data_IF_990563725387
#
_entry.id   IF_990563725387
#
_cell.length_a   1.000
_cell.length_b   1.000
_cell.length_c   1.000
_cell.angle_alpha   90.00
_cell.angle_beta   90.00
_cell.angle_gamma   90.00
#
_symmetry.space_group_name_H-M   'P 1'
#
loop_
_entity.id
_entity.type
_entity.pdbx_description
1 polymer ?
#
# COMPACT_ATOMS: atom_id res chain seq x y z
N UNK A 1 -32.29 -64.80 -14.16
CA UNK A 1 -31.30 -64.05 -13.62
C UNK A 1 -31.10 -62.14 -13.98
N UNK A 2 -29.98 -62.92 -15.32
CA UNK A 2 -30.27 -61.75 -15.97
C UNK A 2 -30.40 -60.82 -16.75
N UNK A 3 -31.79 -61.13 -16.86
CA UNK A 3 -33.01 -59.95 -17.28
C UNK A 3 -33.15 -59.28 -16.07
N UNK A 4 -33.91 -59.78 -14.77
CA UNK A 4 -33.27 -58.90 -13.62
C UNK A 4 -32.43 -58.26 -13.36
N UNK A 5 -31.40 -58.42 -13.61
CA UNK A 5 -30.08 -57.50 -13.16
C UNK A 5 -30.15 -56.61 -14.20
N UNK A 6 -30.10 -56.48 -15.26
CA UNK A 6 -30.68 -55.90 -16.53
C UNK A 6 -31.44 -54.48 -16.09
N UNK A 7 -32.67 -54.76 -15.32
CA UNK A 7 -33.35 -54.06 -15.32
C UNK A 7 -33.39 -53.16 -13.85
N UNK A 8 -32.90 -53.87 -13.15
CA UNK A 8 -32.07 -53.28 -11.73
C UNK A 8 -31.25 -51.96 -12.18
N UNK A 9 -30.37 -52.08 -13.15
CA UNK A 9 -29.70 -51.54 -13.62
C UNK A 9 -29.78 -50.50 -14.46
N UNK A 10 -30.79 -50.64 -15.47
CA UNK A 10 -31.44 -49.70 -15.75
C UNK A 10 -32.36 -49.13 -15.45
N UNK A 11 -33.31 -49.31 -13.60
CA UNK A 11 -33.65 -48.50 -12.76
C UNK A 11 -32.78 -47.62 -12.45
N UNK A 12 -31.60 -48.04 -11.47
CA UNK A 12 -30.73 -47.02 -11.26
C UNK A 12 -29.98 -46.48 -11.68
N UNK A 13 -29.75 -46.36 -13.03
CA UNK A 13 -29.28 -45.43 -13.70
C UNK A 13 -30.58 -44.24 -14.59
N UNK A 14 -31.08 -45.24 -14.42
CA UNK A 14 -32.95 -44.06 -14.84
C UNK A 14 -33.04 -42.93 -13.15
N UNK A 15 -32.97 -43.19 -12.03
CA UNK A 15 -33.42 -42.58 -11.01
C UNK A 15 -31.49 -41.72 -10.77
N UNK A 16 -30.46 -42.33 -11.12
CA UNK A 16 -29.29 -41.33 -10.80
C UNK A 16 -29.56 -40.60 -11.85
N UNK A 17 -30.16 -40.74 -13.39
CA UNK A 17 -30.13 -39.27 -14.29
C UNK A 17 -30.97 -38.26 -13.95
N UNK A 18 -32.13 -38.97 -12.96
CA UNK A 18 -33.48 -38.21 -12.44
C UNK A 18 -32.84 -37.28 -11.33
N UNK A 19 -31.90 -38.26 -10.26
CA UNK A 19 -31.29 -37.44 -9.02
C UNK A 19 -30.00 -36.19 -9.87
N UNK A 20 -29.48 -36.31 -11.06
CA UNK A 20 -28.48 -35.09 -11.40
C UNK A 20 -29.14 -33.84 -12.22
N UNK A 21 -30.66 -34.91 -12.73
CA UNK A 21 -31.09 -33.71 -13.62
C UNK A 21 -32.13 -32.92 -12.43
N UNK A 22 -32.21 -33.31 -11.42
CA UNK A 22 -32.83 -32.45 -9.76
C UNK A 22 -32.47 -31.99 -9.59
N UNK A 23 -30.42 -32.34 -9.23
CA UNK A 23 -29.38 -31.54 -8.60
C UNK A 23 -28.88 -30.47 -9.75
N UNK A 24 -29.16 -30.49 -10.99
CA UNK A 24 -29.01 -29.60 -12.25
C UNK A 24 -30.14 -28.06 -11.91
N UNK A 25 -31.28 -29.12 -11.75
CA UNK A 25 -32.49 -27.06 -12.12
C UNK A 25 -32.51 -27.23 -10.45
N UNK A 26 -31.81 -27.59 -9.18
CA UNK A 26 -31.97 -27.26 -8.18
C UNK A 26 -30.71 -26.13 -8.15
N UNK A 27 -29.57 -26.42 -8.53
CA UNK A 27 -28.65 -25.69 -8.81
C UNK A 27 -28.79 -24.17 -9.62
N UNK A 28 -29.73 -24.32 -10.97
CA UNK A 28 -30.19 -23.86 -11.46
C UNK A 28 -30.73 -22.72 -10.96
N UNK A 29 -31.98 -23.32 -10.46
CA UNK A 29 -32.62 -22.53 -10.04
C UNK A 29 -32.17 -21.65 -8.56
N UNK A 30 -31.35 -22.39 -7.49
CA UNK A 30 -31.26 -21.30 -6.75
C UNK A 30 -29.36 -20.29 -7.51
N UNK A 31 -29.32 -20.53 -8.10
CA UNK A 31 -28.49 -19.31 -9.01
C UNK A 31 -29.58 -18.33 -9.82
N UNK A 32 -30.33 -19.01 -10.53
CA UNK A 32 -31.36 -17.81 -10.83
C UNK A 32 -32.37 -17.37 -9.85
N UNK A 33 -32.50 -17.97 -8.74
CA UNK A 33 -32.86 -17.38 -7.90
C UNK A 33 -31.93 -16.19 -6.89
N UNK A 34 -30.83 -16.52 -6.97
CA UNK A 34 -29.93 -15.40 -6.60
C UNK A 34 -29.57 -14.47 -7.32
N UNK A 35 -29.61 -14.54 -8.91
CA UNK A 35 -29.69 -13.50 -9.71
C UNK A 35 -30.83 -13.00 -9.58
N UNK A 36 -32.42 -13.68 -10.07
CA UNK A 36 -33.56 -12.68 -9.61
C UNK A 36 -33.74 -11.42 -8.03
N UNK A 37 -32.54 -11.81 -7.47
CA UNK A 37 -32.77 -11.43 -5.60
C UNK A 37 -31.53 -10.10 -6.34
N UNK A 38 -30.74 -10.70 -6.53
CA UNK A 38 -29.60 -9.68 -7.51
C UNK A 38 -30.03 -8.49 -8.61
N UNK A 39 -30.75 -8.95 -8.79
CA UNK A 39 -31.82 -7.62 -10.25
C UNK A 39 -32.90 -7.13 -9.14
N UNK A 40 -33.78 -7.20 -8.11
CA UNK A 40 -34.17 -6.77 -7.16
C UNK A 40 -33.75 -5.26 -6.44
N UNK A 41 -32.06 -6.05 -6.25
CA UNK A 41 -31.60 -4.92 -5.54
C UNK A 41 -30.32 -4.15 -6.10
N UNK A 42 -30.26 -4.27 -7.31
CA UNK A 42 -29.15 -3.68 -7.79
C UNK A 42 -29.95 -1.87 -8.58
N UNK A 43 -31.56 -1.41 -8.46
CA UNK A 43 -31.86 -0.45 -9.07
C UNK A 43 -31.67 0.46 -7.92
N UNK A 44 -31.29 0.26 -6.90
CA UNK A 44 -31.02 1.88 -5.71
C UNK A 44 -29.94 2.50 -5.44
N UNK A 45 -28.87 1.62 -6.22
CA UNK A 45 -27.43 1.72 -6.15
C UNK A 45 -26.91 2.91 -6.11
N UNK A 46 -27.47 3.78 -7.85
CA UNK A 46 -26.97 4.97 -8.51
C UNK A 46 -27.50 6.18 -8.48
N UNK A 47 -28.63 5.84 -7.84
CA UNK A 47 -28.97 7.77 -7.57
C UNK A 47 -28.91 7.65 -5.77
N UNK A 48 -27.41 8.53 -5.29
CA UNK A 48 -27.16 9.18 -4.68
C UNK A 48 -27.40 10.65 -4.66
N UNK A 49 -27.88 11.36 -5.68
CA UNK A 49 -28.23 13.32 -5.23
C UNK A 49 -28.95 13.05 -4.21
N UNK A 50 -28.43 13.56 -3.23
CA UNK A 50 -29.05 14.37 -1.69
C UNK A 50 -30.31 13.38 -1.13
N UNK A 51 -29.34 12.69 -0.57
CA UNK A 51 -29.72 12.39 0.85
C UNK A 51 -29.39 13.05 2.30
N UNK A 52 -29.57 14.37 1.90
CA UNK A 52 -28.88 15.74 3.15
C UNK A 52 -30.11 16.20 3.62
N UNK A 53 -30.96 15.78 4.33
CA UNK A 53 -31.77 15.81 5.06
C UNK A 53 -32.50 15.65 6.33
N UNK A 54 -32.10 14.77 6.50
CA UNK A 54 -31.38 14.36 9.02
C UNK A 54 -30.16 14.30 8.63
N UNK A 55 -29.42 15.13 8.97
CA UNK A 55 -27.82 14.66 9.39
C UNK A 55 -27.96 15.15 10.39
N UNK A 56 -27.62 14.62 11.52
CA UNK A 56 -26.78 14.15 12.99
C UNK A 56 -27.56 15.36 13.61
N UNK A 57 -28.33 15.18 14.71
CA UNK A 57 -28.62 16.11 15.70
C UNK A 57 -27.73 16.08 16.71
N UNK A 58 -26.21 17.15 16.30
CA UNK A 58 -25.17 16.98 17.02
C UNK A 58 -25.63 18.32 17.91
N UNK A 59 -25.89 18.80 17.52
CA UNK A 59 -27.20 20.15 18.92
C UNK A 59 -27.52 19.57 19.90
N UNK A 60 -28.44 18.08 19.53
CA UNK A 60 -29.30 17.76 20.27
C UNK A 60 -28.51 16.97 21.42
N UNK A 61 -27.13 15.87 21.30
CA UNK A 61 -26.29 15.22 21.58
C UNK A 61 -25.36 16.02 22.34
N UNK A 62 -24.57 17.51 21.79
CA UNK A 62 -24.07 18.73 22.72
C UNK A 62 -24.88 19.05 23.65
N UNK A 63 -26.31 19.46 23.58
CA UNK A 63 -27.27 20.05 24.77
C UNK A 63 -27.55 18.84 25.50
N UNK A 64 -27.61 17.67 25.07
CA UNK A 64 -27.57 16.65 26.16
C UNK A 64 -26.62 15.91 26.59
N UNK A 65 -25.37 16.11 26.36
CA UNK A 65 -24.22 16.22 26.79
C UNK A 65 -23.27 16.84 27.94
N UNK A 66 -24.17 18.23 27.50
CA UNK A 66 -23.86 19.32 28.52
C UNK A 66 -24.60 19.32 30.12
N UNK A 67 -25.64 18.80 29.74
CA UNK A 67 -26.48 19.07 30.69
C UNK A 67 -26.28 18.15 31.74
N UNK A 68 -25.52 16.97 31.45
CA UNK A 68 -24.70 15.87 32.00
C UNK A 68 -23.96 16.04 32.88
N UNK A 69 -22.83 17.28 32.64
CA UNK A 69 -21.60 17.88 32.54
C UNK A 69 -21.26 18.59 33.48
N UNK A 70 -22.23 19.16 34.46
CA UNK A 70 -22.01 19.79 35.95
C UNK A 70 -20.71 20.22 36.03
N UNK A 71 -19.93 19.52 36.37
CA UNK A 71 -18.69 19.56 36.94
C UNK A 71 -18.29 19.85 38.26
N UNK A 72 -19.55 19.56 38.91
CA UNK A 72 -19.43 19.66 40.78
C UNK A 72 -20.46 18.60 41.27
N UNK A 73 -20.62 18.04 40.69
CA UNK A 73 -21.08 16.92 41.22
C UNK A 73 -20.72 15.42 40.54
N UNK A 74 -21.02 14.38 41.62
CA UNK A 74 -20.25 13.32 41.34
C UNK A 74 -20.41 12.46 40.05
N UNK A 75 -19.91 11.12 39.54
CA UNK A 75 -20.61 10.54 38.40
C UNK A 75 -21.90 10.33 38.33
N UNK A 76 -22.87 10.74 38.08
CA UNK A 76 -24.31 9.64 38.23
C UNK A 76 -24.06 8.51 37.21
N UNK A 77 -24.62 7.31 37.68
CA UNK A 77 -24.57 6.31 36.87
C UNK A 77 -26.00 6.96 35.45
N UNK A 78 -25.51 6.49 34.45
CA UNK A 78 -26.38 6.92 32.78
C UNK A 78 -27.62 5.63 33.16
N UNK A 79 -28.80 5.97 33.09
CA UNK A 79 -30.32 5.35 33.26
C UNK A 79 -29.99 4.14 31.66
N UNK A 80 -30.82 3.37 31.88
CA UNK A 80 -30.51 2.12 30.96
C UNK A 80 -31.28 2.73 29.67
N UNK A 81 -32.55 3.68 30.04
CA UNK A 81 -32.60 4.28 28.79
C UNK A 81 -32.07 4.96 27.99
N UNK A 82 -31.29 6.04 29.10
CA UNK A 82 -30.49 6.90 27.98
C UNK A 82 -29.07 6.39 27.49
N UNK A 83 -28.62 5.09 28.09
CA UNK A 83 -27.76 4.44 27.03
C UNK A 83 -28.46 3.56 25.82
N UNK A 84 -29.61 3.52 26.36
CA UNK A 84 -29.96 2.75 24.88
C UNK A 84 -30.06 3.73 24.03
N UNK A 85 -31.23 4.66 24.08
CA UNK A 85 -30.68 6.22 22.96
C UNK A 85 -29.52 6.48 22.52
N UNK A 86 -28.37 6.49 23.36
CA UNK A 86 -27.09 7.39 23.06
C UNK A 86 -26.29 5.99 21.81
N UNK A 87 -26.36 4.69 22.34
CA UNK A 87 -26.44 3.71 21.72
C UNK A 87 -27.01 3.18 20.21
N UNK A 88 -28.92 3.92 20.05
CA UNK A 88 -29.31 3.92 18.88
C UNK A 88 -28.87 4.97 18.06
N UNK A 89 -28.63 6.26 18.85
CA UNK A 89 -28.35 7.56 17.97
C UNK A 89 -26.67 7.12 17.30
N UNK A 90 -26.12 6.09 18.17
CA UNK A 90 -24.55 5.69 17.57
C UNK A 90 -24.37 5.19 16.63
N UNK A 91 -25.36 4.08 16.73
CA UNK A 91 -25.58 2.64 15.76
C UNK A 91 -26.59 3.37 14.91
N UNK A 92 -27.47 4.23 14.79
CA UNK A 92 -27.96 5.09 13.36
C UNK A 92 -26.94 5.38 12.60
N UNK A 93 -25.88 6.09 12.85
CA UNK A 93 -24.87 6.40 12.39
C UNK A 93 -23.56 6.04 11.81
N UNK A 94 -23.69 5.07 12.73
CA UNK A 94 -22.33 4.15 11.61
C UNK A 94 -22.66 3.45 10.84
N UNK A 95 -22.52 3.66 10.13
CA UNK A 95 -22.51 2.51 8.35
C UNK A 95 -22.06 1.29 8.46
N UNK A 96 -22.91 0.53 8.28
CA UNK A 96 -22.06 -1.15 8.76
C UNK A 96 -21.12 -1.39 7.26
N UNK A 97 -20.28 -0.81 7.58
CA UNK A 97 -18.78 -0.32 6.71
C UNK A 97 -18.51 -1.98 6.02
N UNK A 98 -19.02 -3.39 6.67
CA UNK A 98 -19.13 -4.15 6.26
C UNK A 98 -20.20 -4.63 5.71
N UNK A 99 -21.52 -4.40 5.91
CA UNK A 99 -22.29 -4.54 4.98
C UNK A 99 -22.37 -3.68 3.56
N UNK A 100 -21.98 -2.65 3.73
CA UNK A 100 -21.76 -1.44 2.29
C UNK A 100 -20.38 -2.53 1.46
N UNK A 101 -19.88 -2.82 2.11
CA UNK A 101 -18.41 -3.48 1.45
C UNK A 101 -18.85 -5.08 0.43
N UNK A 102 -20.18 -5.50 1.41
CA UNK A 102 -20.83 -7.23 0.68
C UNK A 102 -21.21 -6.45 -0.74
N UNK A 103 -22.76 -5.27 -0.21
CA UNK A 103 -23.21 -4.31 -1.32
C UNK A 103 -22.04 -4.48 -2.48
N UNK A 104 -21.41 -3.47 -1.98
CA UNK A 104 -20.15 -3.19 -3.57
C UNK A 104 -19.59 -4.34 -4.09
N UNK A 105 -19.16 -5.49 -3.36
CA UNK A 105 -18.58 -6.93 -3.60
C UNK A 105 -19.66 -7.92 -4.53
N UNK A 106 -20.87 -7.40 -4.26
CA UNK A 106 -22.03 -8.02 -4.99
C UNK A 106 -22.65 -7.44 -6.80
N UNK A 107 -22.52 -5.87 -6.81
CA UNK A 107 -22.04 -5.32 -8.26
C UNK A 107 -20.70 -5.91 -8.64
N UNK A 108 -19.76 -6.04 -7.97
CA UNK A 108 -18.47 -6.78 -9.00
C UNK A 108 -18.72 -8.08 -9.32
N UNK A 109 -19.29 -8.53 -8.84
CA UNK A 109 -19.27 -10.50 -9.20
C UNK A 109 -20.77 -10.67 -10.10
N UNK A 110 -21.73 -9.20 -10.46
CA UNK A 110 -22.53 -8.96 -11.24
C UNK A 110 -21.98 -9.23 -13.10
N UNK A 111 -22.38 -10.42 -13.54
CA UNK A 111 -21.67 -9.73 -14.81
C UNK A 111 -21.95 -8.30 -15.86
N UNK A 112 -21.01 -7.89 -16.37
CA UNK A 112 -20.96 -6.52 -16.75
C UNK A 112 -22.11 -6.73 -17.30
N UNK A 113 -22.95 -7.49 -18.54
CA UNK A 113 -23.96 -7.35 -19.60
C UNK A 113 -24.92 -6.68 -18.60
N UNK A 114 -25.21 -7.64 -17.43
CA UNK A 114 -26.58 -7.05 -16.76
C UNK A 114 -26.35 -5.69 -15.96
N UNK A 115 -25.21 -5.34 -15.95
CA UNK A 115 -24.70 -4.29 -15.60
C UNK A 115 -24.92 -2.80 -16.34
N UNK A 116 -24.42 -3.15 -17.59
CA UNK A 116 -25.13 -2.52 -19.05
C UNK A 116 -26.37 -1.96 -18.94
N UNK A 117 -27.03 -3.71 -19.09
CA UNK A 117 -28.46 -3.41 -19.12
C UNK A 117 -29.82 -2.62 -18.05
N UNK A 118 -29.07 -2.73 -16.45
CA UNK A 118 -29.41 -1.94 -15.53
C UNK A 118 -29.13 -0.55 -16.04
N UNK A 119 -28.48 0.29 -16.59
CA UNK A 119 -27.97 1.24 -16.67
C UNK A 119 -26.68 2.08 -15.92
N UNK A 120 -25.83 1.15 -15.62
CA UNK A 120 -24.44 1.44 -14.52
C UNK A 120 -23.41 1.56 -15.66
N UNK A 121 -22.79 2.69 -15.36
CA UNK A 121 -21.78 3.11 -16.86
C UNK A 121 -20.65 2.61 -16.19
N UNK A 122 -19.51 3.01 -16.88
CA UNK A 122 -18.06 2.72 -16.48
C UNK A 122 -18.05 3.92 -15.30
N UNK A 123 -18.42 5.09 -15.28
CA UNK A 123 -17.88 5.88 -14.38
C UNK A 123 -18.73 5.72 -13.13
N UNK A 124 -19.82 5.07 -13.14
CA UNK A 124 -20.19 4.51 -11.85
C UNK A 124 -19.89 3.31 -11.08
N UNK A 125 -18.87 2.55 -11.84
CA UNK A 125 -18.24 1.64 -11.43
C UNK A 125 -16.84 2.31 -11.24
N UNK A 126 -16.43 3.49 -11.27
CA UNK A 126 -15.08 3.99 -10.84
C UNK A 126 -15.63 4.36 -9.37
N UNK A 127 -16.65 5.28 -9.72
CA UNK A 127 -17.08 5.77 -8.32
C UNK A 127 -17.12 4.90 -7.30
N UNK A 128 -17.58 3.84 -7.65
CA UNK A 128 -17.93 2.26 -6.38
C UNK A 128 -16.61 2.13 -6.39
N UNK A 129 -15.55 1.89 -7.14
CA UNK A 129 -14.33 1.42 -6.23
C UNK A 129 -13.45 2.36 -5.82
N UNK A 130 -13.93 3.62 -5.80
CA UNK A 130 -13.57 4.74 -4.74
C UNK A 130 -13.93 4.65 -3.44
N UNK A 131 -15.08 4.45 -3.56
CA UNK A 131 -15.96 4.25 -2.10
C UNK A 131 -15.17 2.79 -1.56
N UNK A 132 -15.18 1.77 -2.20
CA UNK A 132 -14.02 0.64 -2.00
C UNK A 132 -12.71 0.82 -1.39
N UNK A 133 -12.25 2.16 -1.61
CA UNK A 133 -10.54 2.23 -1.34
C UNK A 133 -10.95 2.88 0.09
N UNK A 134 -11.72 3.73 -0.11
CA UNK A 134 -11.81 4.35 0.87
C UNK A 134 -12.25 3.35 2.54
N UNK A 135 -13.12 2.51 2.35
CA UNK A 135 -13.16 1.90 3.44
C UNK A 135 -12.17 0.75 3.93
N UNK A 136 -11.50 0.67 2.59
CA UNK A 136 -10.08 -0.59 2.93
C UNK A 136 -8.90 0.17 3.41
N UNK A 137 -8.93 1.15 3.43
CA UNK A 137 -7.47 2.07 4.20
C UNK A 137 -7.77 1.53 5.39
N UNK A 138 -8.85 1.12 6.33
CA UNK A 138 -8.21 0.45 7.51
C UNK A 138 -7.81 -1.13 6.87
N UNK A 139 -6.71 -1.42 7.88
CA UNK A 139 -6.24 -2.76 8.04
C UNK A 139 -7.40 -4.34 8.22
N UNK A 140 -7.71 -3.68 8.88
CA UNK A 140 -9.43 -5.02 9.30
C UNK A 140 -10.01 -5.11 8.05
N UNK A 141 -10.62 -3.96 7.33
CA UNK A 141 -11.97 -4.11 6.33
C UNK A 141 -11.11 -4.52 5.10
N UNK A 142 -9.55 -4.48 5.03
CA UNK A 142 -9.23 -4.92 3.84
C UNK A 142 -8.83 -6.70 3.68
N UNK A 143 -8.74 -7.06 5.22
CA UNK A 143 -8.63 -8.19 5.46
C UNK A 143 -10.23 -8.76 5.58
N UNK A 144 -11.09 -8.27 5.86
CA UNK A 144 -12.54 -8.50 6.05
C UNK A 144 -13.00 -8.28 4.15
N UNK A 145 -12.35 -7.57 3.72
CA UNK A 145 -12.72 -7.97 1.80
C UNK A 145 -12.38 -9.05 1.29
N UNK A 146 -11.93 -9.51 1.84
CA UNK A 146 -11.11 -11.21 1.59
C UNK A 146 -12.38 -12.47 2.08
N UNK A 147 -12.76 -11.98 3.16
CA UNK A 147 -13.74 -13.00 4.35
C UNK A 147 -14.94 -12.50 3.12
N UNK A 148 -15.66 -11.97 2.63
CA UNK A 148 -16.62 -11.39 2.34
C UNK A 148 -16.68 -11.54 0.70
N UNK A 149 -15.52 -12.50 0.60
CA UNK A 149 -15.64 -13.18 -1.17
C UNK A 149 -15.59 -11.46 -2.02
N UNK A 150 -14.71 -10.16 -1.97
CA UNK A 150 -14.85 -9.25 -3.01
C UNK A 150 -13.35 -9.34 -3.43
N UNK A 151 -11.95 -9.89 -2.71
CA UNK A 151 -11.02 -10.05 -3.03
C UNK A 151 -11.12 -10.42 -4.28
N UNK A 152 -11.41 -11.81 -4.91
CA UNK A 152 -11.66 -12.18 -6.37
C UNK A 152 -12.33 -11.55 -7.27
N UNK A 153 -13.52 -10.82 -7.11
CA UNK A 153 -14.16 -9.59 -8.25
C UNK A 153 -13.30 -8.97 -8.25
N UNK A 154 -12.85 -8.45 -7.49
CA UNK A 154 -11.64 -6.99 -7.67
C UNK A 154 -10.40 -7.51 -8.64
N UNK A 155 -9.43 -8.77 -8.46
CA UNK A 155 -8.84 -9.00 -9.07
C UNK A 155 -9.22 -9.19 -10.50
N UNK A 156 -10.26 -9.91 -10.54
CA UNK A 156 -11.38 -9.50 -11.67
C UNK A 156 -11.32 -7.91 -12.35
N UNK A 157 -11.82 -7.43 -12.23
CA UNK A 157 -11.51 -5.80 -12.60
C UNK A 157 -10.28 -5.35 -13.09
N UNK A 158 -9.08 -5.96 -12.57
CA UNK A 158 -7.95 -5.65 -13.08
C UNK A 158 -7.65 -5.80 -14.90
N UNK A 159 -8.91 -6.91 -15.23
CA UNK A 159 -8.85 -7.58 -16.66
C UNK A 159 -10.29 -6.82 -17.13
N UNK A 160 -10.45 -5.79 -16.71
CA UNK A 160 -11.79 -4.54 -17.29
C UNK A 160 -11.46 -4.80 -18.78
N UNK A 161 -12.48 -4.16 -19.45
CA UNK A 161 -12.04 -3.38 -20.68
C UNK A 161 -11.92 -1.69 -20.91
N UNK A 162 -12.37 -1.57 -19.67
CA UNK A 162 -12.19 0.28 -19.35
C UNK A 162 -10.55 0.03 -18.67
N UNK A 163 -9.74 1.47 -19.53
CA UNK A 163 -8.76 1.37 -18.85
C UNK A 163 -8.39 2.03 -17.37
N UNK A 164 -9.33 2.96 -16.88
CA UNK A 164 -9.53 3.74 -15.79
C UNK A 164 -10.25 2.32 -14.65
N UNK A 165 -11.05 1.85 -15.27
CA UNK A 165 -11.67 0.75 -14.20
C UNK A 165 -10.32 -0.49 -13.66
N UNK A 166 -9.47 -0.73 -14.28
CA UNK A 166 -8.36 -1.27 -14.36
C UNK A 166 -7.27 -0.59 -13.20
N UNK A 167 -7.22 1.06 -13.41
CA UNK A 167 -6.44 1.99 -13.01
C UNK A 167 -7.12 1.96 -11.34
N UNK A 168 -8.09 2.02 -10.71
CA UNK A 168 -9.05 1.71 -9.98
C UNK A 168 -9.36 0.71 -8.85
N UNK A 169 -9.17 -0.21 -9.54
CA UNK A 169 -9.05 -1.86 -9.11
C UNK A 169 -7.74 -2.16 -8.77
N UNK A 170 -6.45 -1.43 -9.32
CA UNK A 170 -5.06 -1.54 -9.20
C UNK A 170 -5.11 -1.01 -7.98
N UNK A 171 -5.64 0.39 -7.67
CA UNK A 171 -5.29 1.25 -6.73
C UNK A 171 -6.23 0.79 -5.05
N UNK A 172 -7.30 0.32 -5.47
CA UNK A 172 -7.64 -0.30 -4.18
C UNK A 172 -6.93 -1.61 -3.88
N UNK A 173 -6.45 -2.63 -4.68
CA UNK A 173 -5.46 -3.28 -4.67
C UNK A 173 -4.05 -2.96 -4.07
N UNK A 174 -3.34 -1.99 -4.43
CA UNK A 174 -2.44 -1.13 -3.94
C UNK A 174 -3.06 -0.55 -1.85
N UNK A 175 -3.89 -0.69 -1.54
CA UNK A 175 -4.17 0.01 -0.65
C UNK A 175 -4.46 -1.12 0.51
N UNK A 176 -5.16 -2.34 0.26
CA UNK A 176 -5.17 -3.39 0.78
C UNK A 176 -3.99 -4.67 1.09
N UNK A 177 -3.26 -4.39 0.08
CA UNK A 177 -1.39 -5.13 0.51
C UNK A 177 -0.87 -3.92 1.27
N UNK A 178 -0.63 -2.46 1.12
CA UNK A 178 0.40 -1.42 1.86
C UNK A 178 0.59 -1.84 3.45
N UNK A 179 1.85 -2.49 3.54
CA UNK A 179 2.11 -2.80 4.59
C UNK A 179 1.33 -4.21 5.76
N UNK A 180 0.36 -4.63 4.73
CA UNK A 180 -0.18 -5.37 5.64
C UNK A 180 0.26 -6.98 4.89
N UNK A 181 1.02 -7.84 5.52
CA UNK A 181 1.52 -9.16 5.30
C UNK A 181 0.01 -10.39 4.99
N UNK A 182 -1.26 -9.83 5.46
CA UNK A 182 -1.75 -11.15 5.71
C UNK A 182 -2.39 -10.67 4.28
N UNK A 183 -3.42 -9.95 3.68
CA UNK A 183 -3.40 -9.51 2.33
C UNK A 183 -2.16 -9.70 1.17
N UNK A 184 -1.26 -9.06 1.86
CA UNK A 184 0.11 -9.38 0.46
C UNK A 184 -0.39 -11.11 -0.29
N UNK A 185 -0.06 -12.15 1.41
CA UNK A 185 -0.83 -13.58 0.76
C UNK A 185 -1.47 -13.87 0.16
N UNK A 186 -3.04 -13.43 0.47
CA UNK A 186 -4.02 -13.48 -0.05
C UNK A 186 -4.65 -13.26 -1.23
N UNK A 187 -3.55 -12.10 -1.89
CA UNK A 187 -3.87 -11.49 -3.22
C UNK A 187 -2.53 -12.35 -3.60
N UNK A 188 -1.46 -12.96 -3.20
CA UNK A 188 -0.64 -13.93 -3.90
C UNK A 188 -0.93 -15.09 -4.45
N UNK A 189 -1.66 -15.38 -3.51
CA UNK A 189 -2.78 -16.89 -3.62
C UNK A 189 -3.53 -16.94 -4.40
N UNK A 190 -4.18 -15.78 -4.65
CA UNK A 190 -5.49 -15.57 -5.64
C UNK A 190 -4.46 -15.33 -7.58
N UNK A 191 -3.38 -15.43 -7.25
CA UNK A 191 -2.30 -15.02 -8.92
C UNK A 191 -2.80 -13.74 -9.06
N UNK A 192 -3.12 -12.55 -7.77
CA UNK A 192 -3.24 -11.14 -8.00
C UNK A 192 -1.77 -10.63 -9.14
N UNK A 193 -0.81 -11.29 -8.58
CA UNK A 193 0.62 -10.19 -9.25
C UNK A 193 0.40 -10.97 -10.62
N UNK A 194 0.02 -12.02 -11.45
CA UNK A 194 0.09 -12.19 -12.74
C UNK A 194 -1.04 -10.97 -13.89
N UNK A 195 -2.15 -10.42 -12.91
CA UNK A 195 -2.97 -9.92 -13.64
C UNK A 195 -2.28 -8.43 -13.36
N UNK A 196 -1.92 -8.07 -12.22
CA UNK A 196 -1.18 -6.34 -12.01
C UNK A 196 0.15 -6.51 -13.02
N UNK A 197 1.05 -7.68 -13.20
CA UNK A 197 2.41 -7.56 -14.21
C UNK A 197 1.62 -7.59 -15.52
N UNK A 198 0.88 -8.19 -15.98
CA UNK A 198 0.30 -7.96 -17.40
C UNK A 198 -0.22 -6.69 -17.67
N UNK A 199 -0.64 -5.85 -17.14
CA UNK A 199 -1.44 -4.31 -16.77
C UNK A 199 -0.17 -3.81 -16.77
N UNK A 200 0.89 -3.97 -16.20
CA UNK A 200 1.97 -3.31 -15.69
C UNK A 200 2.93 -3.01 -16.86
N UNK A 201 2.93 -4.65 -17.85
CA UNK A 201 3.85 -4.33 -18.83
C UNK A 201 3.08 -4.22 -20.00
N UNK A 202 1.61 -4.22 -20.68
CA UNK A 202 1.31 -4.86 -21.79
C UNK A 202 0.10 -3.48 -21.57
N UNK A 203 -0.29 -2.59 -20.55
CA UNK A 203 -1.62 -2.26 -20.92
C UNK A 203 -1.16 -1.15 -21.85
N UNK A 204 -2.00 -0.75 -22.90
CA UNK A 204 -2.36 1.20 -24.00
C UNK A 204 -1.72 2.13 -22.96
N UNK A 205 -2.99 1.91 -22.18
CA UNK A 205 -2.85 3.21 -21.04
C UNK A 205 -1.65 3.38 -19.81
N UNK A 206 -1.35 4.36 -20.02
CA UNK A 206 -0.14 4.86 -19.42
C UNK A 206 -0.36 4.83 -17.53
N UNK A 207 -1.88 5.30 -17.14
CA UNK A 207 -2.16 5.72 -16.11
C UNK A 207 -2.46 4.06 -15.30
N UNK A 208 -3.44 3.24 -16.05
CA UNK A 208 -3.22 2.16 -15.65
C UNK A 208 -2.28 1.03 -15.44
N UNK A 209 -0.98 1.49 -16.57
CA UNK A 209 0.57 0.83 -15.74
C UNK A 209 0.91 1.76 -14.82
N UNK A 210 1.01 2.56 -14.28
CA UNK A 210 1.44 3.11 -13.36
C UNK A 210 0.67 2.97 -11.93
N UNK A 211 -0.67 2.43 -11.89
CA UNK A 211 -1.52 1.91 -10.86
C UNK A 211 -0.84 1.17 -10.50
N UNK A 212 -0.73 -0.06 -11.54
CA UNK A 212 -0.37 -1.46 -11.84
C UNK A 212 1.03 -1.62 -10.86
N UNK A 213 2.07 -0.98 -11.13
CA UNK A 213 3.09 -0.58 -10.81
C UNK A 213 3.44 -0.26 -8.96
N UNK A 214 2.23 0.35 -8.65
CA UNK A 214 2.08 0.83 -7.37
C UNK A 214 1.78 -0.44 -6.56
N UNK A 215 0.29 -1.18 -7.43
CA UNK A 215 0.20 -1.94 -6.34
C UNK A 215 1.46 -3.61 -6.50
N UNK A 216 1.60 -3.30 -7.22
CA UNK A 216 3.68 -4.74 -7.32
C UNK A 216 4.38 -3.93 -6.39
N UNK A 217 4.51 -2.32 -5.89
CA UNK A 217 5.62 -2.17 -5.38
C UNK A 217 4.95 -2.43 -3.63
N UNK A 218 3.47 -1.81 -3.27
CA UNK A 218 2.75 -2.28 -2.32
C UNK A 218 3.05 -3.72 -1.94
N UNK A 219 2.48 -4.59 -2.95
CA UNK A 219 2.61 -6.01 -2.78
C UNK A 219 3.69 -6.77 -2.37
N UNK A 220 4.96 -6.35 -2.87
CA UNK A 220 6.41 -6.86 -3.10
C UNK A 220 7.46 -6.56 -1.82
N UNK A 221 6.75 -5.28 -1.40
CA UNK A 221 7.50 -4.50 0.27
C UNK A 221 7.69 -5.60 1.09
N UNK A 222 8.60 -5.98 1.72
CA UNK A 222 8.63 -6.81 3.00
C UNK A 222 8.44 -8.14 2.37
N UNK A 223 7.70 -8.59 1.62
CA UNK A 223 7.30 -9.82 0.67
C UNK A 223 8.67 -10.28 -0.21
N UNK A 224 8.77 -11.51 0.75
CA UNK A 224 10.23 -12.34 0.00
C UNK A 224 10.11 -13.14 -1.03
N UNK A 225 8.87 -13.82 -1.06
CA UNK A 225 8.25 -15.00 -1.89
C UNK A 225 7.65 -13.62 -3.31
N UNK A 226 7.07 -12.49 -3.17
CA UNK A 226 6.40 -11.85 -3.62
C UNK A 226 7.74 -10.93 -4.81
N UNK A 227 8.95 -10.63 -4.06
CA UNK A 227 10.09 -10.10 -5.37
C UNK A 227 10.53 -11.41 -5.56
N UNK A 228 11.04 -13.04 -5.09
CA UNK A 228 11.01 -13.86 -5.95
C UNK A 228 10.22 -13.56 -7.08
N UNK A 229 8.67 -14.04 -7.12
CA UNK A 229 7.98 -13.99 -8.16
C UNK A 229 8.08 -13.13 -9.29
N UNK A 230 8.61 -11.56 -8.51
CA UNK A 230 8.60 -10.00 -9.49
C UNK A 230 9.34 -10.55 -10.46
N UNK A 231 10.48 -10.77 -10.00
CA UNK A 231 12.10 -11.53 -10.71
C UNK A 231 11.79 -12.60 -11.86
N UNK A 232 11.22 -13.83 -11.69
CA UNK A 232 11.16 -14.78 -12.13
C UNK A 232 10.09 -14.25 -13.65
N UNK A 233 8.53 -13.26 -13.52
CA UNK A 233 7.90 -12.47 -14.30
C UNK A 233 8.61 -12.17 -15.44
N UNK A 234 9.71 -11.40 -14.94
CA UNK A 234 10.91 -10.60 -15.90
C UNK A 234 10.48 -8.95 -15.13
N UNK A 235 9.98 -8.90 -14.26
CA UNK A 235 9.68 -7.57 -13.54
C UNK A 235 10.51 -6.55 -14.04
N UNK A 236 11.86 -6.90 -13.75
CA UNK A 236 13.05 -5.96 -13.85
C UNK A 236 13.19 -5.33 -15.28
N UNK A 237 12.80 -6.35 -16.92
CA UNK A 237 12.84 -5.92 -18.05
C UNK A 237 11.54 -4.70 -18.12
N UNK A 238 10.50 -5.17 -16.95
CA UNK A 238 9.31 -3.74 -17.26
C UNK A 238 9.22 -2.26 -16.52
N UNK A 239 10.32 -2.68 -15.58
CA UNK A 239 11.31 -1.82 -15.09
C UNK A 239 11.66 -0.58 -15.90
N UNK A 240 12.48 -1.49 -16.74
CA UNK A 240 13.94 -1.31 -18.20
C UNK A 240 12.85 0.03 -18.83
N UNK A 241 12.01 -0.59 -19.47
CA UNK A 241 10.59 -0.40 -19.87
C UNK A 241 10.13 1.02 -19.73
N UNK A 242 9.59 0.86 -18.42
CA UNK A 242 8.79 2.14 -17.91
C UNK A 242 9.88 3.58 -17.75
N UNK A 243 11.22 3.53 -17.71
CA UNK A 243 12.37 4.02 -17.35
C UNK A 243 12.18 4.83 -18.81
N UNK A 244 11.98 4.21 -19.77
CA UNK A 244 11.91 4.72 -21.36
C UNK A 244 10.79 5.12 -21.91
N UNK A 245 9.40 5.59 -21.08
CA UNK A 245 8.54 6.08 -21.37
C UNK A 245 8.62 7.50 -21.26
N UNK A 246 8.07 8.36 -21.66
CA UNK A 246 7.73 9.46 -21.61
C UNK A 246 6.95 10.09 -20.23
N UNK A 247 6.70 9.47 -19.38
CA UNK A 247 5.62 9.41 -18.21
C UNK A 247 6.71 9.78 -17.31
N UNK A 248 6.67 11.19 -16.43
CA UNK A 248 7.47 11.65 -15.14
C UNK A 248 7.09 10.70 -14.15
N UNK A 249 5.64 10.49 -14.03
CA UNK A 249 4.82 9.92 -12.93
C UNK A 249 5.41 8.30 -12.82
N UNK A 250 5.13 7.79 -13.97
CA UNK A 250 5.34 6.04 -14.14
C UNK A 250 6.88 6.00 -14.12
N UNK A 251 7.88 6.73 -14.55
CA UNK A 251 9.18 7.31 -14.10
C UNK A 251 9.61 6.85 -12.72
N UNK A 252 9.33 8.07 -11.87
CA UNK A 252 9.71 8.19 -10.53
C UNK A 252 9.29 6.86 -10.04
N UNK A 253 7.94 6.22 -10.09
CA UNK A 253 7.29 4.95 -9.75
C UNK A 253 8.43 3.74 -10.07
N UNK A 254 8.22 3.52 -11.15
CA UNK A 254 10.11 2.82 -11.38
C UNK A 254 11.15 2.75 -10.40
N UNK A 255 11.66 4.27 -11.04
CA UNK A 255 13.08 4.35 -10.01
C UNK A 255 12.37 4.10 -8.22
N UNK A 256 11.59 4.24 -7.91
CA UNK A 256 11.57 4.41 -6.51
C UNK A 256 11.25 2.82 -6.21
N UNK A 257 10.83 2.20 -7.09
CA UNK A 257 10.59 0.35 -7.23
C UNK A 257 11.74 -0.31 -6.96
N UNK A 258 12.83 -0.09 -8.19
CA UNK A 258 14.08 -0.03 -7.94
C UNK A 258 15.32 0.14 -7.09
N UNK A 259 15.26 1.24 -6.61
CA UNK A 259 15.51 1.71 -5.05
C UNK A 259 15.03 0.93 -4.26
N UNK A 260 14.12 0.41 -3.74
CA UNK A 260 13.96 0.33 -3.23
C UNK A 260 14.17 -1.88 -2.85
N UNK A 261 14.70 -2.34 -4.22
CA UNK A 261 14.96 -3.83 -4.40
C UNK A 261 16.44 -3.79 -4.71
N UNK A 262 17.19 -2.62 -4.92
CA UNK A 262 18.80 -2.44 -4.41
C UNK A 262 18.87 -2.39 -2.86
N UNK A 263 18.53 -1.76 -2.55
CA UNK A 263 18.51 -1.31 -0.74
C UNK A 263 18.24 -2.47 -0.36
N UNK A 264 17.35 -3.71 -0.54
CA UNK A 264 16.63 -4.80 0.30
C UNK A 264 17.32 -5.94 -0.10
N UNK A 265 17.97 -6.02 -1.24
CA UNK A 265 18.50 -7.12 -1.87
C UNK A 265 19.95 -6.83 -2.83
N UNK A 266 20.68 -7.37 -2.03
CA UNK A 266 22.25 -7.57 -2.60
C UNK A 266 22.31 -7.81 -3.89
N UNK A 267 21.47 -9.36 -3.97
CA UNK A 267 21.68 -10.19 -5.13
C UNK A 267 20.91 -9.52 -6.29
N UNK A 268 20.18 -8.54 -5.80
CA UNK A 268 19.45 -7.46 -7.62
C UNK A 268 20.31 -6.70 -8.09
N UNK A 269 20.91 -6.05 -7.15
CA UNK A 269 22.26 -5.39 -7.96
C UNK A 269 22.84 -6.08 -9.29
N UNK A 270 23.11 -7.37 -9.17
CA UNK A 270 23.99 -8.18 -10.08
C UNK A 270 22.66 -8.29 -11.58
N UNK A 271 21.85 -8.37 -11.20
CA UNK A 271 20.88 -8.25 -12.08
C UNK A 271 20.87 -6.63 -12.70
N UNK A 272 20.48 -5.69 -12.07
CA UNK A 272 20.55 -4.59 -12.55
C UNK A 272 21.26 -3.64 -13.10
N UNK A 273 22.75 -4.18 -12.76
CA UNK A 273 23.89 -3.99 -13.76
C UNK A 273 23.91 -4.83 -15.09
N UNK A 274 23.18 -5.90 -15.04
CA UNK A 274 23.81 -6.74 -16.34
C UNK A 274 22.17 -6.32 -16.92
N UNK A 275 21.54 -5.81 -16.89
CA UNK A 275 20.59 -5.12 -17.48
C UNK A 275 20.66 -3.74 -17.79
N UNK A 276 21.67 -3.21 -17.37
CA UNK A 276 22.19 -2.22 -17.85
C UNK A 276 21.50 -0.81 -17.19
N UNK A 277 20.86 -1.02 -15.88
CA UNK A 277 20.05 -0.05 -15.15
C UNK A 277 21.11 1.20 -14.62
N UNK A 278 22.78 1.27 -14.67
CA UNK A 278 23.36 2.26 -14.07
C UNK A 278 23.50 3.43 -15.41
N UNK A 279 23.67 2.64 -16.33
CA UNK A 279 23.15 4.02 -17.58
C UNK A 279 22.41 4.35 -17.66
N UNK A 280 20.98 4.13 -17.83
CA UNK A 280 20.13 4.25 -17.86
C UNK A 280 19.50 5.48 -16.33
N UNK A 281 20.02 5.08 -15.47
CA UNK A 281 20.08 6.37 -14.11
C UNK A 281 21.00 7.17 -14.47
N UNK A 282 22.37 7.38 -15.06
CA UNK A 282 22.57 8.67 -15.06
C UNK A 282 22.25 9.13 -16.21
N UNK A 283 21.45 8.67 -17.07
CA UNK A 283 20.51 9.45 -18.48
C UNK A 283 19.19 10.41 -17.26
N UNK A 284 18.59 9.38 -16.53
CA UNK A 284 17.81 10.57 -15.92
C UNK A 284 18.49 11.46 -14.61
N UNK A 285 19.39 11.38 -14.40
CA UNK A 285 20.23 11.56 -13.29
C UNK A 285 20.17 13.69 -14.21
N UNK A 286 20.54 13.44 -15.15
CA UNK A 286 20.17 14.90 -15.98
C UNK A 286 18.89 15.28 -16.42
N UNK A 287 17.73 14.74 -15.79
CA UNK A 287 16.00 15.17 -16.10
C UNK A 287 16.39 16.59 -15.16
N UNK A 288 14.91 17.18 -16.45
CA UNK A 288 14.65 18.62 -15.47
C UNK A 288 13.99 18.74 -14.40
N UNK A 289 13.09 17.21 -14.08
CA UNK A 289 12.46 16.94 -13.11
C UNK A 289 13.01 16.88 -11.93
N UNK A 290 12.95 17.46 -10.90
CA UNK A 290 13.65 17.12 -9.75
C UNK A 290 13.52 15.94 -8.79
N UNK A 291 12.67 15.12 -8.69
CA UNK A 291 12.34 14.30 -7.94
C UNK A 291 12.48 13.15 -8.95
N UNK A 292 12.40 13.22 -10.28
CA UNK A 292 13.07 12.05 -11.10
C UNK A 292 15.01 12.04 -10.83
N UNK A 293 15.77 13.17 -10.85
CA UNK A 293 17.07 12.91 -10.91
C UNK A 293 17.40 12.57 -9.55
N UNK A 294 16.69 12.93 -8.45
CA UNK A 294 16.72 12.67 -7.19
C UNK A 294 16.48 10.92 -6.81
N UNK A 295 15.64 10.37 -7.32
CA UNK A 295 15.34 9.05 -7.19
C UNK A 295 15.99 8.44 -8.34
N UNK A 296 16.62 8.63 -9.52
CA UNK A 296 18.09 8.01 -10.14
C UNK A 296 19.48 8.60 -9.54
N UNK A 297 19.83 9.68 -8.95
CA UNK A 297 21.05 9.76 -8.04
C UNK A 297 20.57 8.99 -6.70
N UNK A 298 19.80 8.43 -6.24
CA UNK A 298 19.74 7.24 -5.53
C UNK A 298 20.03 6.19 -5.50
N UNK A 299 19.42 5.44 -6.90
CA UNK A 299 19.73 4.54 -7.45
C UNK A 299 21.31 4.53 -7.73
N UNK A 300 21.74 5.18 -8.32
CA UNK A 300 23.63 5.48 -8.69
C UNK A 300 24.24 5.65 -7.50
N UNK A 301 24.04 5.98 -6.22
CA UNK A 301 24.32 5.31 -4.60
C UNK A 301 24.20 4.11 -4.33
N UNK A 302 23.51 3.70 -4.47
CA UNK A 302 23.04 1.86 -4.41
C UNK A 302 24.21 1.03 -5.22
N UNK A 303 24.39 1.65 -6.16
CA UNK A 303 25.51 0.76 -7.50
C UNK A 303 26.44 1.03 -6.64
N UNK A 304 27.19 2.04 -6.26
CA UNK A 304 28.51 2.83 -5.46
C UNK A 304 28.52 1.78 -4.15
N UNK A 305 27.19 1.85 -3.44
CA UNK A 305 27.73 0.72 -1.80
C UNK A 305 27.90 -0.32 -2.51
N UNK A 306 27.23 -0.41 -3.23
CA UNK A 306 27.56 -2.32 -3.27
C UNK A 306 28.82 -3.33 -3.40
N UNK A 307 29.19 -3.87 -1.97
CA UNK A 307 30.23 -4.26 -1.39
C UNK A 307 30.72 -5.50 -2.59
N UNK A 308 31.79 -5.99 -3.01
CA UNK A 308 32.24 -7.69 -3.54
C UNK A 308 31.16 -7.48 -4.26
N UNK A 309 31.35 -7.47 -5.65
CA UNK A 309 31.07 -8.35 -7.16
C UNK A 309 32.72 -7.67 -7.61
N UNK A 310 33.63 -8.43 -7.83
CA UNK A 310 34.93 -8.74 -8.42
C UNK A 310 34.88 -8.29 -9.96
N UNK A 311 35.54 -7.39 -10.88
CA UNK A 311 35.98 -7.28 -12.36
C UNK A 311 34.49 -8.36 -12.89
N UNK A 312 33.86 -7.24 -13.80
CA UNK A 312 33.38 -7.59 -15.31
C UNK A 312 32.28 -7.20 -15.64
N UNK A 313 32.21 -5.91 -16.38
CA UNK A 313 31.46 -5.29 -17.03
C UNK A 313 29.78 -5.31 -16.45
N UNK A 314 30.04 -3.65 -16.18
CA UNK A 314 28.48 -2.67 -15.81
C UNK A 314 28.18 -2.09 -14.59
N UNK A 315 29.46 -2.18 -13.78
CA UNK A 315 29.50 -1.79 -12.11
C UNK A 315 29.98 0.49 -13.46
N UNK A 316 28.77 1.21 -12.51
CA UNK A 316 30.11 2.53 -12.94
C UNK A 316 31.37 2.43 -12.40
N UNK A 317 32.61 2.65 -13.95
CA UNK A 317 33.75 2.86 -13.60
C UNK A 317 34.28 4.18 -12.82
N UNK A 318 34.69 3.61 -12.05
CA UNK A 318 35.16 4.21 -11.00
C UNK A 318 35.66 5.76 -12.17
N UNK A 319 36.34 5.59 -13.01
CA UNK A 319 36.77 6.66 -13.67
C UNK A 319 35.96 7.00 -15.48
N UNK A 320 34.46 7.37 -14.76
CA UNK A 320 33.11 7.06 -15.97
C UNK A 320 33.22 8.79 -15.90
N UNK A 321 34.10 9.08 -17.40
CA UNK A 321 34.20 10.50 -17.65
C UNK A 321 32.87 11.27 -18.01
N UNK A 322 31.84 10.50 -18.14
CA UNK A 322 30.41 11.12 -18.16
C UNK A 322 29.69 11.67 -16.69
N UNK A 323 30.01 10.25 -15.88
CA UNK A 323 29.55 10.49 -14.90
C UNK A 323 30.42 11.96 -13.69
N UNK A 324 31.58 11.81 -14.12
CA UNK A 324 32.16 12.61 -13.48
C UNK A 324 31.51 14.41 -14.22
N UNK A 325 31.75 14.60 -15.61
CA UNK A 325 31.18 15.68 -16.32
C UNK A 325 29.58 16.42 -15.80
N UNK A 326 28.46 15.02 -15.62
CA UNK A 326 27.26 15.35 -15.19
C UNK A 326 27.18 15.63 -13.70
N UNK A 327 28.26 14.93 -12.73
CA UNK A 327 27.88 15.72 -11.40
C UNK A 327 28.90 17.01 -11.36
N UNK A 328 29.94 17.20 -12.22
CA UNK A 328 30.36 18.63 -12.20
C UNK A 328 29.61 20.03 -12.63
N UNK A 329 28.65 19.44 -13.78
CA UNK A 329 27.31 20.12 -14.44
C UNK A 329 26.46 20.29 -12.96
N UNK A 330 25.86 19.27 -12.73
CA UNK A 330 24.61 19.27 -11.29
C UNK A 330 25.82 20.21 -9.75
N UNK A 331 26.87 20.11 -10.05
CA UNK A 331 27.11 21.04 -8.62
C UNK A 331 27.44 22.34 -8.92
N UNK A 332 27.74 22.56 -10.35
CA UNK A 332 27.49 24.12 -11.28
C UNK A 332 26.45 24.78 -10.78
N UNK A 333 25.42 23.81 -10.98
CA UNK A 333 23.90 24.26 -11.59
C UNK A 333 23.00 24.39 -10.14
N UNK A 334 23.43 23.90 -8.83
CA UNK A 334 23.45 23.56 -7.20
C UNK A 334 24.24 25.29 -6.76
N UNK A 335 25.57 25.38 -7.06
CA UNK A 335 26.17 26.38 -6.50
C UNK A 335 25.79 27.68 -7.18
N UNK A 336 24.94 27.54 -7.91
CA UNK A 336 24.38 28.89 -8.52
C UNK A 336 22.75 29.16 -8.07
N UNK A 337 21.73 28.66 -7.44
CA UNK A 337 20.81 28.47 -6.66
C UNK A 337 20.88 29.13 -5.51
N UNK A 338 19.63 29.61 -5.39
CA UNK A 338 18.91 30.76 -4.12
C UNK A 338 19.21 30.04 -2.74
N UNK A 339 19.49 30.72 -1.82
CA UNK A 339 19.26 30.30 -0.58
C UNK A 339 18.24 28.99 -0.15
N UNK A 340 17.01 29.69 -0.38
CA UNK A 340 15.58 28.83 -0.46
C UNK A 340 15.30 27.95 -1.46
N UNK A 341 16.41 28.10 -2.34
CA UNK A 341 15.85 26.88 -3.91
C UNK A 341 17.05 25.58 -2.82
N UNK A 342 18.13 26.19 -2.19
CA UNK A 342 18.88 25.32 -1.77
C UNK A 342 18.31 24.02 -0.47
N UNK A 343 17.07 24.59 0.26
CA UNK A 343 16.91 24.01 1.24
C UNK A 343 15.87 23.03 0.61
N UNK A 344 15.37 23.34 -0.57
CA UNK A 344 14.29 22.39 -1.42
C UNK A 344 15.40 21.20 -2.12
N UNK A 345 16.22 21.17 -2.20
CA UNK A 345 17.25 20.25 -2.75
C UNK A 345 18.13 19.78 -1.88
N UNK A 346 18.12 19.92 -0.33
CA UNK A 346 18.68 19.05 0.36
C UNK A 346 19.19 17.81 0.14
N UNK A 347 18.55 16.84 -0.60
CA UNK A 347 18.59 15.45 -0.26
C UNK A 347 19.61 15.18 -1.86
N UNK A 348 19.16 15.88 -2.95
CA UNK A 348 19.94 16.00 -4.52
C UNK A 348 21.59 16.33 -3.76
N UNK A 349 22.06 17.44 -2.97
CA UNK A 349 23.08 17.67 -2.18
C UNK A 349 23.82 16.43 -1.64
N UNK A 350 23.09 15.99 -1.05
CA UNK A 350 24.09 14.74 -0.30
C UNK A 350 24.54 13.83 -0.99
N UNK A 351 23.37 13.17 -1.39
CA UNK A 351 23.40 12.18 -2.58
C UNK A 351 24.33 12.80 -3.80
N UNK A 352 24.60 13.91 -4.14
CA UNK A 352 25.89 14.12 -5.40
C UNK A 352 26.97 14.29 -4.50
N UNK A 353 26.84 14.34 -3.25
CA UNK A 353 28.27 14.53 -2.53
C UNK A 353 28.77 13.09 -2.04
N UNK A 354 27.98 12.54 -2.07
CA UNK A 354 27.90 10.23 -1.52
C UNK A 354 28.37 10.15 -2.80
N UNK A 355 28.09 10.48 -4.05
CA UNK A 355 28.54 9.97 -5.49
C UNK A 355 29.93 10.14 -5.83
N UNK A 356 30.04 11.52 -5.64
CA UNK A 356 31.32 12.23 -5.53
C UNK A 356 32.74 11.84 -4.85
N UNK A 357 32.38 11.72 -3.42
CA UNK A 357 33.11 10.81 -2.31
C UNK A 357 33.15 9.32 -2.67
N UNK A 358 32.45 8.68 -3.19
CA UNK A 358 32.76 7.31 -3.25
C UNK A 358 33.47 6.80 -5.16
N UNK A 359 33.17 7.72 -5.48
CA UNK A 359 33.97 7.57 -6.96
C UNK A 359 35.27 7.86 -7.01
N UNK A 360 35.26 9.27 -6.22
CA UNK A 360 36.51 9.91 -6.85
C UNK A 360 37.69 10.04 -5.46
N UNK A 361 37.06 9.86 -4.21
CA UNK A 361 37.41 9.60 -3.18
C UNK A 361 37.97 10.95 -2.46
N UNK A 362 37.84 12.08 -3.13
CA UNK A 362 38.04 13.37 -2.86
C UNK A 362 36.70 13.98 -2.29
N UNK A 363 36.73 15.39 -1.63
CA UNK A 363 35.72 16.27 -1.10
C UNK A 363 35.16 16.82 -2.15
N UNK A 364 33.58 16.78 -2.63
CA UNK A 364 33.12 17.56 -3.47
C UNK A 364 32.98 18.62 -3.27
N UNK A 365 33.35 19.69 -4.51
CA UNK A 365 33.22 21.05 -4.24
C UNK A 365 31.84 21.57 -3.39
N UNK A 366 30.88 21.27 -3.34
CA UNK A 366 30.25 21.40 -2.65
C UNK A 366 30.08 21.29 -1.47
N UNK A 367 30.98 20.05 -0.89
CA UNK A 367 31.87 20.07 0.36
C UNK A 367 32.44 21.52 1.19
N UNK A 368 33.63 21.68 -0.50
CA UNK A 368 34.50 22.57 -0.39
C UNK A 368 34.09 24.00 0.07
N UNK A 369 32.56 24.19 -0.82
CA UNK A 369 31.84 25.74 -0.90
C UNK A 369 31.18 25.92 0.76
N UNK A 370 30.96 25.07 1.26
CA UNK A 370 30.11 24.70 2.65
C UNK A 370 28.53 24.68 2.51
N UNK A 371 28.24 24.26 1.10
CA UNK A 371 26.82 24.19 0.78
C UNK A 371 26.15 22.80 1.07
N UNK A 372 26.62 21.71 1.50
CA UNK A 372 26.26 20.74 2.20
C UNK A 372 25.21 20.50 3.56
N UNK A 373 24.26 20.33 3.81
CA UNK A 373 23.14 20.52 5.03
C UNK A 373 23.91 19.28 5.73
N UNK A 374 24.96 19.54 6.93
CA UNK A 374 25.88 18.63 7.79
C UNK A 374 24.18 17.69 8.44
N UNK A 375 24.43 16.54 8.98
CA UNK A 375 23.55 15.40 9.82
C UNK A 375 23.57 16.27 10.60
N UNK A 376 22.49 16.69 11.14
CA UNK A 376 21.78 17.79 12.44
C UNK A 376 21.94 19.12 12.46
N UNK A 377 21.68 20.13 11.58
CA UNK A 377 21.46 21.55 11.48
C UNK A 377 20.00 21.42 11.55
N UNK A 378 19.07 20.67 10.82
CA UNK A 378 17.99 20.25 11.55
C UNK A 378 17.39 19.60 12.79
N UNK A 379 18.25 19.52 13.47
CA UNK A 379 17.78 18.81 14.86
C UNK A 379 17.20 19.95 15.92
N UNK A 380 16.06 19.94 16.10
CA UNK A 380 15.65 20.32 17.60
C UNK A 380 16.48 20.95 18.47
N UNK A 381 16.86 22.16 18.75
CA UNK A 381 17.39 22.41 20.12
C UNK A 381 17.27 21.55 21.56
N UNK A 382 18.45 20.91 21.70
CA UNK A 382 18.08 20.07 22.75
C UNK A 382 17.06 21.18 23.68
N UNK A 383 15.59 20.18 23.93
CA UNK A 383 14.94 20.82 24.78
C UNK A 383 15.38 20.74 26.32
N UNK A 384 16.14 22.04 26.82
CA UNK A 384 16.67 22.23 28.14
C UNK A 384 15.37 22.61 28.87
N UNK A 385 14.05 23.03 28.32
CA UNK A 385 13.09 23.74 28.77
C UNK A 385 12.36 22.64 29.78
N UNK A 386 11.84 21.33 28.98
CA UNK A 386 10.84 20.58 29.53
C UNK A 386 11.50 19.76 30.65
N UNK A 387 12.59 20.25 31.02
CA UNK A 387 13.60 19.75 31.77
C UNK A 387 13.42 20.56 32.76
N UNK A 388 13.32 21.72 32.59
CA UNK A 388 13.30 22.98 34.05
C UNK A 388 11.49 23.01 34.26
N UNK A 389 10.61 22.45 33.54
CA UNK A 389 9.16 22.95 33.89
C UNK A 389 8.65 21.13 33.56
N UNK A 390 8.79 19.66 34.48
CA UNK A 390 8.43 19.03 34.35
C UNK A 390 7.40 19.29 35.66
N UNK A 391 5.70 19.57 35.23
CA UNK A 391 5.26 19.29 36.57
C UNK A 391 5.32 17.92 37.30
N UNK A 392 4.93 17.72 38.81
CA UNK A 392 5.16 17.00 39.32
C UNK A 392 4.95 15.75 39.18
N UNK A 393 3.65 15.68 38.75
CA UNK A 393 2.88 14.12 38.54
C UNK A 393 3.52 13.50 37.45
N UNK A 394 4.70 14.41 36.77
CA UNK A 394 5.70 13.33 34.96
C UNK A 394 6.57 13.05 36.21
N UNK A 395 7.23 13.68 36.93
CA UNK A 395 8.31 12.82 37.51
C UNK A 395 8.05 12.02 38.33
N UNK A 396 7.17 11.73 39.31
CA UNK A 396 6.38 10.26 39.95
C UNK A 396 6.18 9.24 39.08
N UNK A 397 5.58 9.28 37.75
CA UNK A 397 5.53 7.84 36.55
C UNK A 397 6.88 7.31 36.11
N UNK A 398 8.13 8.55 36.06
CA UNK A 398 9.39 8.15 35.80
C UNK A 398 9.98 7.23 36.78
N UNK A 399 10.24 7.58 37.73
CA UNK A 399 10.81 7.08 39.26
C UNK A 399 10.22 5.80 39.71
N UNK A 400 9.29 5.96 38.76
CA UNK A 400 8.63 3.88 39.37
C UNK A 400 9.05 3.21 38.98
N UNK A 401 9.50 3.63 37.42
CA UNK A 401 9.77 2.61 36.02
C UNK A 401 11.44 2.33 36.50
N UNK A 402 12.12 3.07 37.75
CA UNK A 402 13.62 2.28 37.72
C UNK A 402 14.29 1.68 39.01
N UNK A 403 12.63 1.66 40.02
CA UNK A 403 12.84 0.88 41.27
C UNK A 403 12.78 -0.98 40.87
N UNK A 404 12.33 -1.11 39.58
CA UNK A 404 12.01 -2.84 39.31
C UNK A 404 12.98 -3.47 39.00
N UNK A 405 13.97 -3.75 39.48
CA UNK A 405 15.45 -4.80 39.29
C UNK A 405 15.71 -5.28 40.07
N UNK A 406 15.18 -6.78 40.31
CA UNK A 406 15.91 -7.69 40.92
C UNK A 406 16.54 -7.01 42.45
N UNK A 407 15.69 -7.86 43.76
CA UNK A 407 15.59 -8.63 44.52
C UNK A 407 16.84 -9.68 44.72
N UNK A 408 17.74 -9.82 44.90
CA UNK A 408 18.41 -11.03 45.53
C UNK A 408 18.61 -11.17 47.34
N UNK A 409 18.86 -12.48 47.58
CA UNK A 409 18.14 -12.18 49.06
C UNK A 409 19.64 -12.23 50.14
N UNK A 410 19.25 -11.28 51.08
CA UNK A 410 20.90 -10.94 52.15
C UNK A 410 21.16 -12.00 52.91
N UNK A 411 22.16 -12.50 52.86
CA UNK A 411 22.72 -13.80 53.85
C UNK A 411 23.57 -12.65 54.82
N UNK A 412 22.61 -13.35 56.09
CA UNK A 412 22.94 -12.90 57.18
C UNK A 412 24.22 -13.57 57.66
N UNK A 413 25.08 -12.13 58.50
CA UNK A 413 26.33 -12.10 59.48
C UNK A 413 25.75 -12.93 60.99
N UNK A 414 26.86 -14.07 61.11
CA UNK A 414 26.39 -14.52 62.14
C UNK A 414 27.96 -14.77 62.94
N UNK A 415 28.51 -13.53 63.56
CA UNK A 415 29.53 -14.24 65.28
C UNK A 415 30.62 -14.82 64.51
N UNK A 416 31.68 -13.67 65.76
CA UNK A 416 33.18 -13.98 65.92
C UNK A 416 33.51 -15.05 66.96
N UNK A 417 35.11 -15.10 66.49
CA UNK A 417 35.67 -15.77 67.59
C UNK A 417 36.97 -17.70 66.63
N UNK A 418 37.73 -17.67 67.21
CA UNK A 418 38.50 -17.44 68.22
C UNK A 418 39.89 -16.40 67.30
#
# INVERSE_FOLDING_TARGET
VASRILSLVFYKTKLLISRLFLFVIHKHTQEEFRFLYCLSSVPSFFFGSSMAKDGPNWDGLLKWSLSHADGTRQPRQLSEEDRKWFMEAMQSQTVDVVKRMKEITLVMQTPEQVLVDHGVTPEDLEDLLDELQEHVESIDMANDLHSIGGLVPLLGFLKNSHANIRAKAADVVSTIVQNNPRSQELVMEANGLESLLSNFTSDTDVHARTQSLGAISSLIRNNKPGVTAFKLAQGYAGLKAALATDSVRFRRKALNLLHYLLQEYDSECSIAVALGFPRVMMHHASSEDAETREAALRGLVEFTKGKHFGSERGTIEKDDEKLRQLLEERIKGISSMSQEDLETVKEERQLVDSLWSFCYNEPSPLREKGLLVLPGEDALPPDVASKLFEPPLRAAAANRNATEKKEEPLKLLGGPAP
#
